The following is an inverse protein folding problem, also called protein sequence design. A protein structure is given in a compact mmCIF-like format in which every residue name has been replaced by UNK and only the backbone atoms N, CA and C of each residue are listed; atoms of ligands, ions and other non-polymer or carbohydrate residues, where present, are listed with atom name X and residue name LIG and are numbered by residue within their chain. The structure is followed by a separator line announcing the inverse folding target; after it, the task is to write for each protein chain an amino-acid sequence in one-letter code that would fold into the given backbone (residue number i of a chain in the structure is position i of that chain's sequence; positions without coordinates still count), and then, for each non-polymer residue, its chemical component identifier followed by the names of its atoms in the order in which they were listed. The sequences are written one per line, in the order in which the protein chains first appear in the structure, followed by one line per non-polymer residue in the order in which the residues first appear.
data_IF_597088370816
#
_entry.id   IF_597088370816
#
_cell.length_a   1.000
_cell.length_b   1.000
_cell.length_c   1.000
_cell.angle_alpha   90.00
_cell.angle_beta   90.00
_cell.angle_gamma   90.00
#
_symmetry.space_group_name_H-M   'P 1'
#
loop_
_entity.id
_entity.type
_entity.pdbx_description
1 polymer ?
#
# COMPACT_ATOMS: atom_id res chain seq x y z
N UNK A 1 19.74 10.59 -6.31
CA UNK A 1 19.39 10.44 -5.29
C UNK A 1 18.24 11.50 -4.63
N UNK A 2 17.31 11.01 -4.28
CA UNK A 2 16.43 12.13 -3.42
C UNK A 2 17.02 12.01 -2.22
N UNK A 3 16.90 12.69 -1.34
CA UNK A 3 16.84 13.22 -0.02
C UNK A 3 15.83 13.42 0.82
N UNK A 4 15.45 12.86 1.81
CA UNK A 4 14.17 13.11 2.05
C UNK A 4 14.90 13.44 4.00
N UNK A 5 14.17 15.14 4.55
CA UNK A 5 14.81 14.71 5.93
C UNK A 5 13.47 15.19 6.73
N UNK A 6 13.65 14.23 7.56
CA UNK A 6 12.77 14.41 8.34
C UNK A 6 12.77 15.02 9.89
N UNK A 7 12.34 15.80 10.60
CA UNK A 7 12.32 16.29 11.74
C UNK A 7 11.50 15.87 13.02
N UNK A 8 12.00 15.02 13.70
CA UNK A 8 11.51 14.70 15.08
C UNK A 8 11.94 15.52 16.53
N UNK A 9 11.51 15.35 17.18
CA UNK A 9 11.40 15.30 19.06
C UNK A 9 12.92 14.36 19.35
N UNK A 10 13.84 15.17 20.47
CA UNK A 10 14.81 14.13 21.21
C UNK A 10 13.73 12.23 21.07
N UNK A 11 12.72 12.53 21.72
CA UNK A 11 12.34 11.51 22.84
C UNK A 11 12.06 10.20 21.66
N UNK A 12 11.33 11.02 20.24
CA UNK A 12 10.82 10.05 19.36
C UNK A 12 11.81 9.98 18.46
N UNK A 13 13.17 10.08 17.79
CA UNK A 13 15.07 9.80 18.06
C UNK A 13 14.94 8.59 18.72
N UNK A 14 15.17 8.76 20.31
CA UNK A 14 15.70 8.09 21.14
C UNK A 14 14.74 6.59 20.73
N UNK A 15 13.38 6.83 20.76
CA UNK A 15 12.55 5.61 20.37
C UNK A 15 13.11 4.81 19.15
N UNK A 16 12.88 5.84 17.80
CA UNK A 16 12.94 5.32 16.48
C UNK A 16 14.20 4.46 16.42
N UNK A 17 15.26 5.08 16.94
CA UNK A 17 16.64 4.57 17.56
C UNK A 17 16.91 3.21 17.94
N UNK A 18 15.80 2.88 19.22
CA UNK A 18 15.63 2.10 19.96
C UNK A 18 15.19 0.42 18.74
N UNK A 19 14.21 1.03 17.79
CA UNK A 19 13.31 0.00 17.04
C UNK A 19 14.35 -0.51 15.85
N UNK A 20 15.04 0.37 15.39
CA UNK A 20 16.11 0.21 14.26
C UNK A 20 16.93 -0.80 14.72
N UNK A 21 17.36 -0.68 16.29
CA UNK A 21 18.66 -2.04 16.80
C UNK A 21 17.36 -3.05 16.56
N UNK A 22 16.18 -3.05 17.69
CA UNK A 22 15.07 -3.97 17.58
C UNK A 22 15.14 -4.90 16.25
N UNK A 23 14.82 -4.39 15.08
CA UNK A 23 15.11 -4.96 13.90
C UNK A 23 16.21 -4.87 13.25
N UNK A 24 17.26 -4.85 13.75
CA UNK A 24 18.51 -4.69 13.03
C UNK A 24 18.82 -4.15 11.84
N UNK A 25 18.16 -3.22 11.66
CA UNK A 25 17.99 -2.32 10.21
C UNK A 25 18.37 -0.46 10.74
N UNK A 26 18.74 0.26 9.62
CA UNK A 26 18.69 1.53 9.91
C UNK A 26 17.66 2.17 9.79
N UNK A 27 17.44 3.72 10.93
CA UNK A 27 16.65 4.86 10.65
C UNK A 27 15.95 4.65 9.40
N UNK A 28 16.92 4.45 8.63
CA UNK A 28 16.17 5.46 7.54
C UNK A 28 15.02 4.43 6.46
N UNK A 29 15.96 2.78 6.74
CA UNK A 29 15.39 1.72 6.32
C UNK A 29 13.78 1.03 6.78
N UNK A 30 13.87 1.69 8.29
CA UNK A 30 12.65 1.58 8.94
C UNK A 30 11.58 1.94 8.75
N UNK A 31 12.14 4.28 8.46
CA UNK A 31 11.44 4.75 8.19
C UNK A 31 11.02 4.34 6.83
N UNK A 32 11.55 4.33 5.79
CA UNK A 32 10.73 4.03 4.35
C UNK A 32 10.09 2.77 4.36
N UNK A 33 10.59 1.51 5.05
CA UNK A 33 9.33 0.63 5.15
C UNK A 33 7.84 0.57 5.40
N UNK A 34 8.15 1.12 6.55
CA UNK A 34 6.75 1.38 7.45
C UNK A 34 5.77 2.32 7.01
N UNK A 35 6.80 3.71 6.62
CA UNK A 35 6.04 4.91 5.91
C UNK A 35 5.46 4.44 4.22
N UNK A 36 6.35 3.77 3.84
CA UNK A 36 6.09 3.33 2.29
C UNK A 36 5.00 2.59 2.30
N UNK A 37 5.10 1.19 3.63
CA UNK A 37 4.07 0.78 3.14
C UNK A 37 2.62 1.05 3.52
N UNK A 38 2.49 1.68 4.32
CA UNK A 38 1.11 2.53 4.83
C UNK A 38 1.07 3.23 3.71
N UNK A 39 1.18 4.28 3.22
CA UNK A 39 1.03 4.81 1.88
C UNK A 39 0.73 4.30 0.81
N UNK A 40 1.57 3.16 0.56
CA UNK A 40 0.69 2.23 -0.34
C UNK A 40 -0.41 1.46 -0.26
N UNK A 41 -0.65 1.25 0.77
CA UNK A 41 -1.83 0.45 1.56
C UNK A 41 -3.26 1.26 1.95
N UNK A 42 -2.63 2.95 1.64
CA UNK A 42 -3.68 3.70 1.84
C UNK A 42 -3.91 4.41 0.22
N UNK A 43 -3.00 4.17 -0.85
CA UNK A 43 -3.43 4.61 -2.15
C UNK A 43 -3.98 3.65 -3.01
N UNK A 44 -3.64 2.25 -2.80
CA UNK A 44 -4.34 0.97 -2.98
C UNK A 44 -5.84 0.89 -2.59
N UNK A 45 -6.40 1.73 -1.71
CA UNK A 45 -7.83 1.35 -1.15
C UNK A 45 -8.41 2.73 -1.72
N UNK A 46 -7.63 3.92 -1.76
CA UNK A 46 -7.85 4.75 -2.75
C UNK A 46 -8.41 4.09 -4.17
N UNK A 47 -7.57 4.04 -4.65
CA UNK A 47 -7.48 3.14 -5.85
C UNK A 47 -8.64 2.07 -6.59
N UNK A 48 -8.64 1.13 -5.68
CA UNK A 48 -9.50 0.22 -5.61
C UNK A 48 -11.09 0.49 -5.85
N UNK A 49 -11.68 1.69 -4.55
CA UNK A 49 -12.95 2.81 -4.90
C UNK A 49 -12.76 3.38 -6.20
N UNK A 50 -12.17 4.23 -6.13
CA UNK A 50 -12.25 4.75 -7.64
C UNK A 50 -12.53 3.67 -8.99
N UNK A 51 -11.94 2.65 -9.16
CA UNK A 51 -12.00 1.61 -10.20
C UNK A 51 -13.31 0.66 -9.95
N UNK A 52 -13.52 0.35 -8.73
CA UNK A 52 -14.89 0.26 -8.10
C UNK A 52 -16.15 1.05 -8.63
N UNK A 53 -16.06 2.13 -8.47
CA UNK A 53 -16.84 3.67 -9.01
C UNK A 53 -16.97 4.20 -10.40
N UNK A 54 -15.86 3.76 -11.27
CA UNK A 54 -15.58 3.46 -12.53
C UNK A 54 -16.64 2.58 -13.19
N UNK A 55 -16.06 0.98 -12.63
CA UNK A 55 -16.99 0.28 -13.32
C UNK A 55 -18.18 0.56 -13.09
N UNK A 56 -18.97 0.72 -12.17
CA UNK A 56 -20.22 1.03 -12.06
C UNK A 56 -21.16 1.77 -12.83
N UNK A 57 -20.12 3.10 -13.11
CA UNK A 57 -20.75 4.18 -13.55
C UNK A 57 -20.46 4.32 -15.67
N UNK A 58 -19.89 2.62 -15.71
CA UNK A 58 -19.49 2.87 -17.17
C UNK A 58 -20.47 1.22 -17.29
N UNK A 59 -21.42 1.33 -16.69
CA UNK A 59 -22.66 0.45 -17.34
C UNK A 59 -22.26 -0.76 -17.53
N UNK A 60 -21.14 -1.32 -17.31
CA UNK A 60 -20.92 -3.02 -17.34
C UNK A 60 -21.62 -3.65 -16.21
N UNK A 61 -22.20 -4.72 -17.11
CA UNK A 61 -22.68 -5.77 -16.14
C UNK A 61 -22.04 -6.14 -15.82
N UNK A 62 -21.74 -6.90 -14.08
CA UNK A 62 -21.51 -7.77 -13.72
C UNK A 62 -21.72 -9.26 -13.90
N UNK A 63 -20.38 -9.78 -14.88
CA UNK A 63 -20.99 -11.38 -15.06
C UNK A 63 -20.78 -11.98 -14.14
N UNK A 64 -21.43 -13.27 -13.95
CA UNK A 64 -21.15 -14.58 -12.99
C UNK A 64 -20.03 -15.30 -13.06
N UNK A 65 -18.99 -15.88 -12.20
CA UNK A 65 -17.67 -16.38 -12.18
C UNK A 65 -18.09 -17.46 -13.20
N UNK A 66 -19.11 -18.26 -12.96
CA UNK A 66 -20.10 -19.61 -13.83
C UNK A 66 -19.66 -19.07 -15.58
N UNK A 67 -20.17 -17.73 -15.67
CA UNK A 67 -20.05 -17.57 -17.75
C UNK A 67 -18.84 -17.34 -17.71
N UNK A 68 -18.09 -16.68 -17.03
CA UNK A 68 -16.22 -16.39 -17.04
C UNK A 68 -15.92 -17.64 -17.34
N UNK A 69 -15.60 -18.59 -16.43
CA UNK A 69 -15.26 -20.15 -16.82
C UNK A 69 -16.37 -20.71 -17.64
N UNK A 70 -17.04 -20.30 -18.07
CA UNK A 70 -17.56 -21.16 -19.41
C UNK A 70 -17.22 -20.29 -20.19
N UNK A 71 -16.79 -19.02 -20.77
CA UNK A 71 -16.58 -18.37 -21.61
C UNK A 71 -14.39 -18.49 -21.62
N UNK A 72 -13.79 -18.97 -20.40
CA UNK A 72 -12.29 -18.99 -20.48
C UNK A 72 -11.55 -19.99 -19.87
N UNK A 73 -12.43 -20.80 -19.13
CA UNK A 73 -12.04 -22.02 -18.54
C UNK A 73 -11.96 -23.21 -19.20
N UNK A 74 -11.27 -23.03 -20.49
CA UNK A 74 -11.14 -24.39 -21.92
C UNK A 74 -10.40 -25.16 -20.70
N UNK A 75 -11.01 -26.59 -21.19
CA UNK A 75 -10.50 -27.80 -20.45
C UNK A 75 -9.14 -27.81 -21.82
#
# INVERSE_FOLDING_TARGET
MANIYVHVSKDEKAWLQHMATLYNTSISDLLLTYSIKELEDSYDSIVGELAHKEYINSGKKTVSMTEVIKKFGND
#
